data_IF_531487490869
#
_entry.id   IF_531487490869
#
_cell.length_a   1.000
_cell.length_b   1.000
_cell.length_c   1.000
_cell.angle_alpha   90.00
_cell.angle_beta   90.00
_cell.angle_gamma   90.00
#
_symmetry.space_group_name_H-M   'P 1'
#
loop_
_entity.id
_entity.type
_entity.pdbx_description
1 polymer ?
#
# COMPACT_ATOMS: atom_id res chain seq x y z
N UNK A 1 -29.61 33.32 -17.57
CA UNK A 1 -29.51 32.87 -16.84
C UNK A 1 -29.56 31.01 -16.33
N UNK A 2 -28.72 30.31 -16.08
CA UNK A 2 -28.64 29.24 -15.92
C UNK A 2 -28.44 28.13 -17.49
N UNK A 3 -27.40 27.73 -18.10
CA UNK A 3 -27.26 26.45 -17.96
C UNK A 3 -25.44 26.27 -18.44
N UNK A 4 -25.25 24.99 -18.03
CA UNK A 4 -24.10 24.82 -18.94
C UNK A 4 -22.04 25.03 -18.59
N UNK A 5 -21.67 24.79 -18.00
CA UNK A 5 -19.79 24.33 -18.24
C UNK A 5 -19.60 23.36 -17.01
N UNK A 6 -20.41 22.23 -17.19
CA UNK A 6 -19.90 20.81 -16.36
C UNK A 6 -19.08 20.29 -17.57
N UNK A 7 -17.81 20.70 -17.71
CA UNK A 7 -16.85 19.65 -18.28
C UNK A 7 -16.97 18.67 -17.87
N UNK A 8 -18.08 17.73 -18.25
CA UNK A 8 -17.33 15.66 -18.08
C UNK A 8 -16.16 15.91 -18.94
N UNK A 9 -14.67 16.08 -17.70
CA UNK A 9 -14.05 15.60 -18.26
C UNK A 9 -14.35 13.73 -18.72
N UNK A 10 -13.45 12.97 -18.93
CA UNK A 10 -13.35 11.75 -20.06
C UNK A 10 -13.57 10.71 -18.36
N UNK A 11 -14.46 9.95 -18.13
CA UNK A 11 -14.45 9.13 -17.46
C UNK A 11 -13.50 7.64 -17.64
N UNK A 12 -12.32 8.04 -17.76
CA UNK A 12 -11.09 6.58 -17.78
C UNK A 12 -10.16 6.68 -16.87
N UNK A 13 -9.75 8.05 -16.22
CA UNK A 13 -9.03 8.34 -15.25
C UNK A 13 -9.48 8.71 -14.07
N UNK A 14 -10.70 8.01 -13.79
CA UNK A 14 -11.65 8.46 -12.04
C UNK A 14 -11.47 6.60 -11.38
N UNK A 15 -11.28 5.62 -12.52
CA UNK A 15 -11.46 4.09 -11.91
C UNK A 15 -9.99 3.67 -11.37
N UNK A 16 -9.29 4.02 -12.19
CA UNK A 16 -7.82 3.76 -11.36
C UNK A 16 -7.32 4.14 -10.13
N UNK A 17 -8.08 5.09 -9.94
CA UNK A 17 -8.05 5.47 -7.85
C UNK A 17 -9.39 5.65 -7.63
N UNK A 18 -10.17 5.08 -7.84
CA UNK A 18 -11.57 5.51 -7.07
C UNK A 18 -11.42 4.97 -5.41
N UNK A 19 -10.51 3.78 -5.08
CA UNK A 19 -9.89 3.05 -4.34
C UNK A 19 -9.19 4.51 -2.89
N UNK A 20 -9.06 5.32 -3.87
CA UNK A 20 -8.27 6.63 -2.97
C UNK A 20 -8.85 7.59 -2.79
N UNK A 21 -10.64 7.97 -3.44
CA UNK A 21 -11.36 8.58 -3.35
C UNK A 21 -12.57 8.20 -3.70
N UNK A 22 -13.04 7.19 -3.10
CA UNK A 22 -15.03 7.12 -3.40
C UNK A 22 -15.41 7.92 -2.40
N UNK A 23 -16.34 8.76 -2.61
CA UNK A 23 -16.78 9.74 -1.84
C UNK A 23 -17.43 9.20 -0.47
N UNK A 24 -17.71 7.91 -1.01
CA UNK A 24 -18.84 7.12 0.21
C UNK A 24 -17.93 6.69 1.18
N UNK A 25 -16.73 6.24 1.03
CA UNK A 25 -15.56 5.56 1.78
C UNK A 25 -14.38 6.36 1.76
N UNK A 26 -14.19 7.49 2.93
CA UNK A 26 -12.57 8.22 2.56
C UNK A 26 -12.01 7.21 3.50
N UNK A 27 -10.13 7.04 3.67
CA UNK A 27 -9.62 6.55 4.12
C UNK A 27 -10.17 7.00 5.80
N UNK A 28 -9.76 6.05 6.62
CA UNK A 28 -9.30 4.75 6.66
C UNK A 28 -10.14 3.60 6.24
N UNK A 29 -11.29 3.90 5.50
CA UNK A 29 -11.94 2.86 5.10
C UNK A 29 -11.92 2.83 3.60
N UNK A 30 -12.13 0.98 3.12
CA UNK A 30 -12.36 0.92 1.73
C UNK A 30 -13.70 -0.23 1.75
N UNK A 31 -14.38 0.05 0.81
CA UNK A 31 -15.85 -0.32 0.25
C UNK A 31 -16.72 -0.05 1.55
N UNK A 32 -16.62 0.61 2.36
CA UNK A 32 -17.39 0.77 3.69
C UNK A 32 -16.52 -0.33 5.39
N UNK A 33 -15.71 -0.60 4.75
CA UNK A 33 -14.46 -1.29 5.99
C UNK A 33 -13.97 -0.28 6.50
N UNK A 34 -13.73 -0.59 7.58
CA UNK A 34 -13.07 0.16 8.64
C UNK A 34 -11.95 -0.53 10.03
N UNK A 35 -10.95 -0.88 9.70
CA UNK A 35 -10.16 -1.41 10.38
C UNK A 35 -10.29 -1.31 12.06
N UNK A 36 -10.36 -2.42 12.65
CA UNK A 36 -11.01 -2.13 13.94
C UNK A 36 -12.65 -2.10 14.28
N UNK A 37 -13.45 -1.84 13.56
CA UNK A 37 -14.38 -1.35 13.24
C UNK A 37 -15.72 -2.31 12.86
N UNK A 38 -15.52 -2.86 11.84
CA UNK A 38 -16.11 -3.79 10.92
C UNK A 38 -16.18 -5.07 11.29
N UNK A 39 -17.16 -5.90 11.88
CA UNK A 39 -16.78 -7.31 12.09
C UNK A 39 -16.57 -7.64 10.96
N UNK A 40 -15.97 -9.20 11.15
CA UNK A 40 -15.49 -10.03 9.94
C UNK A 40 -16.88 -10.35 8.86
N UNK A 41 -17.71 -10.88 9.89
CA UNK A 41 -19.06 -11.13 8.98
C UNK A 41 -19.80 -10.34 8.26
N UNK A 42 -19.64 -8.63 8.58
CA UNK A 42 -20.59 -7.62 7.83
C UNK A 42 -19.52 -7.13 6.49
N UNK A 43 -18.35 -7.61 7.14
CA UNK A 43 -17.10 -7.47 5.97
C UNK A 43 -17.27 -8.56 4.54
N UNK A 44 -17.43 -9.62 4.73
CA UNK A 44 -18.30 -10.96 4.10
C UNK A 44 -19.09 -10.29 3.77
N UNK A 45 -20.28 -9.83 4.00
CA UNK A 45 -21.19 -9.07 3.35
C UNK A 45 -21.62 -8.63 2.74
N UNK A 46 -20.73 -7.53 2.86
CA UNK A 46 -20.55 -6.26 2.01
C UNK A 46 -19.63 -6.42 0.77
N UNK A 47 -18.66 -7.76 0.90
CA UNK A 47 -17.63 -7.88 -0.07
C UNK A 47 -19.03 -8.76 -1.18
N UNK A 48 -19.19 -9.61 -0.27
CA UNK A 48 -20.32 -10.46 -1.45
C UNK A 48 -21.11 -9.68 -2.01
N UNK A 49 -21.42 -8.67 -1.79
CA UNK A 49 -22.81 -8.34 -2.40
C UNK A 49 -21.97 -7.26 -3.64
N UNK A 50 -20.71 -6.89 -3.80
CA UNK A 50 -19.63 -6.04 -4.61
C UNK A 50 -20.01 -7.07 -5.83
N UNK A 51 -20.28 -6.38 -7.02
CA UNK A 51 -20.58 -7.41 -8.15
C UNK A 51 -19.04 -6.94 -8.99
N UNK A 52 -18.10 -6.21 -8.50
CA UNK A 52 -16.62 -6.33 -8.96
C UNK A 52 -15.58 -7.36 -8.14
N UNK A 53 -16.29 -7.89 -7.18
CA UNK A 53 -15.53 -8.80 -6.44
C UNK A 53 -15.56 -10.38 -7.28
N UNK A 54 -14.94 -11.08 -8.06
CA UNK A 54 -14.86 -11.94 -8.99
C UNK A 54 -14.40 -13.15 -7.67
N UNK A 55 -13.89 -13.49 -6.96
CA UNK A 55 -13.22 -14.54 -6.05
C UNK A 55 -13.01 -14.41 -4.62
N UNK A 56 -13.17 -15.10 -3.56
CA UNK A 56 -12.53 -15.04 -2.85
C UNK A 56 -11.69 -16.77 -2.01
N UNK A 57 -10.82 -16.32 -1.46
CA UNK A 57 -10.04 -17.52 -0.51
C UNK A 57 -9.77 -16.91 1.02
N UNK A 58 -9.95 -18.19 1.72
CA UNK A 58 -10.14 -18.07 3.40
C UNK A 58 -8.78 -19.30 3.62
N UNK A 59 -7.92 -18.00 4.36
CA UNK A 59 -6.87 -19.22 4.89
C UNK A 59 -6.24 -18.83 6.03
N UNK A 60 -6.63 -19.81 7.06
CA UNK A 60 -6.14 -19.57 8.73
C UNK A 60 -7.22 -18.22 8.90
N UNK A 61 -6.30 -16.85 9.59
CA UNK A 61 -7.02 -15.89 9.56
C UNK A 61 -6.90 -14.74 8.58
N UNK A 62 -6.67 -14.89 7.44
CA UNK A 62 -6.95 -14.12 6.14
C UNK A 62 -7.86 -14.78 5.33
N UNK A 63 -8.21 -13.33 5.20
CA UNK A 63 -9.57 -13.42 3.88
C UNK A 63 -8.72 -12.99 2.80
N UNK A 64 -8.49 -13.48 1.66
CA UNK A 64 -7.40 -13.12 0.22
C UNK A 64 -8.67 -13.00 -0.89
N UNK A 65 -8.63 -11.18 -1.20
CA UNK A 65 -10.04 -11.83 -2.30
C UNK A 65 -9.63 -10.79 -3.74
N UNK A 66 -10.11 -11.09 -4.57
CA UNK A 66 -9.85 -11.15 -6.11
C UNK A 66 -10.85 -10.11 -6.46
N UNK A 67 -10.39 -8.84 -6.96
CA UNK A 67 -11.47 -7.98 -7.77
C UNK A 67 -10.89 -7.67 -9.08
N UNK A 68 -11.77 -7.48 -10.25
CA UNK A 68 -11.80 -6.92 -11.42
C UNK A 68 -12.41 -5.78 -11.90
N UNK A 69 -11.88 -4.29 -11.33
CA UNK A 69 -12.37 -3.14 -12.01
C UNK A 69 -12.11 -2.62 -13.34
N UNK A 70 -13.28 -1.99 -14.09
CA UNK A 70 -13.15 -2.45 -15.68
C UNK A 70 -11.64 -2.08 -16.42
N UNK A 71 -10.80 -1.52 -15.66
CA UNK A 71 -9.31 -1.12 -15.56
C UNK A 71 -8.06 -1.70 -14.98
N UNK A 72 -8.46 -2.30 -13.65
CA UNK A 72 -7.19 -2.61 -12.79
C UNK A 72 -7.65 -4.12 -12.36
N UNK A 73 -7.04 -4.83 -12.07
CA UNK A 73 -6.91 -6.10 -11.56
C UNK A 73 -6.30 -5.54 -10.24
N UNK A 74 -7.03 -6.15 -8.94
CA UNK A 74 -6.14 -5.88 -7.55
C UNK A 74 -6.56 -7.32 -6.60
N UNK A 75 -5.91 -7.24 -6.06
CA UNK A 75 -6.08 -8.21 -4.86
C UNK A 75 -6.34 -7.61 -3.28
N UNK A 76 -7.48 -8.02 -2.27
CA UNK A 76 -7.20 -7.15 -0.82
C UNK A 76 -7.03 -8.70 -0.07
N UNK A 77 -6.24 -8.43 1.21
CA UNK A 77 -5.93 -9.18 2.51
C UNK A 77 -6.53 -8.61 3.33
N UNK A 78 -7.90 -9.47 4.31
CA UNK A 78 -8.45 -8.58 4.96
C UNK A 78 -7.93 -9.94 6.48
N UNK A 79 -7.17 -9.21 7.16
CA UNK A 79 -7.32 -10.04 9.02
C UNK A 79 -7.90 -9.89 9.87
N UNK A 80 -8.35 -10.24 10.55
CA UNK A 80 -9.14 -10.48 11.69
C UNK A 80 -8.54 -10.30 13.15
N UNK A 81 -8.74 -10.26 14.28
CA UNK A 81 -8.34 -10.19 15.32
C UNK A 81 -8.87 -11.00 16.51
N UNK A 82 -8.79 -11.38 17.43
CA UNK A 82 -9.10 -12.45 18.65
C UNK A 82 -10.83 -12.07 18.36
N UNK A 83 -10.98 -11.08 18.17
CA UNK A 83 -12.34 -10.58 18.52
C UNK A 83 -13.50 -10.89 17.41
N UNK A 84 -13.01 -10.97 16.51
CA UNK A 84 -13.91 -11.18 14.89
C UNK A 84 -13.88 -9.80 14.32
N UNK A 85 -13.09 -9.29 14.53
CA UNK A 85 -13.10 -7.31 13.99
C UNK A 85 -11.69 -7.59 12.81
N UNK A 86 -12.26 -6.72 12.07
CA UNK A 86 -11.25 -6.57 10.76
C UNK A 86 -9.90 -5.86 11.17
N UNK A 87 -8.96 -5.91 11.52
CA UNK A 87 -7.65 -5.64 11.83
C UNK A 87 -7.22 -4.70 10.98
N UNK A 88 -6.67 -5.80 9.84
CA UNK A 88 -6.05 -5.23 8.88
C UNK A 88 -6.76 -5.16 7.25
N UNK A 89 -6.66 -4.18 6.48
CA UNK A 89 -7.03 -4.30 5.11
C UNK A 89 -5.63 -4.00 4.25
N UNK A 90 -5.16 -4.87 3.30
CA UNK A 90 -4.02 -4.63 2.60
C UNK A 90 -5.09 -4.48 1.31
N UNK A 91 -4.52 -3.99 0.40
CA UNK A 91 -5.05 -3.84 -1.13
C UNK A 91 -3.88 -3.88 -1.58
N UNK A 92 -3.42 -4.53 -2.76
CA UNK A 92 -2.31 -4.56 -3.78
C UNK A 92 -3.14 -4.29 -5.10
N UNK A 93 -2.73 -3.53 -5.81
CA UNK A 93 -3.18 -3.05 -7.19
C UNK A 93 -2.30 -3.00 -8.24
N UNK A 94 -2.73 -4.10 -9.07
CA UNK A 94 -1.49 -4.60 -10.30
C UNK A 94 -1.95 -3.63 -10.91
N UNK A 95 -1.16 -3.39 -11.95
CA UNK A 95 -0.31 -2.37 -13.03
C UNK A 95 -1.55 -1.08 -12.64
N UNK A 96 -1.17 -0.72 -11.36
CA UNK A 96 -1.29 0.70 -11.20
C UNK A 96 0.26 1.23 -11.34
N UNK A 97 0.53 2.26 -12.13
CA UNK A 97 1.52 2.88 -12.89
C UNK A 97 1.25 4.33 -12.08
N UNK A 98 1.06 4.13 -10.38
CA UNK A 98 1.35 5.82 -9.56
C UNK A 98 2.34 6.22 -9.05
N UNK A 99 3.43 7.18 -9.52
CA UNK A 99 4.56 7.67 -8.69
C UNK A 99 4.14 8.33 -7.68
N UNK A 100 5.18 8.34 -6.37
CA UNK A 100 4.92 8.95 -5.35
C UNK A 100 4.43 10.26 -5.44
N UNK A 101 4.90 11.34 -6.60
CA UNK A 101 4.30 12.80 -6.75
C UNK A 101 3.33 13.09 -7.02
N UNK A 102 2.32 11.72 -7.77
CA UNK A 102 0.81 11.61 -7.60
C UNK A 102 -0.07 11.00 -6.61
N UNK A 103 0.81 10.70 -5.44
CA UNK A 103 0.53 10.23 -4.31
C UNK A 103 0.17 11.54 -3.43
N UNK A 104 1.25 12.49 -3.60
CA UNK A 104 1.69 13.39 -2.48
C UNK A 104 0.83 14.84 -2.69
N UNK A 105 0.87 14.65 -4.19
CA UNK A 105 0.12 16.03 -4.87
C UNK A 105 -1.36 15.78 -4.54
N UNK A 106 -2.17 14.04 -4.23
CA UNK A 106 -3.10 14.13 -4.43
C UNK A 106 -3.55 14.33 -2.59
N UNK A 107 -3.00 13.38 -1.68
CA UNK A 107 -3.15 13.38 -0.51
C UNK A 107 -2.65 13.93 0.50
N UNK A 108 -1.52 15.28 0.19
CA UNK A 108 -0.57 15.42 0.59
C UNK A 108 0.46 14.81 1.29
N UNK A 109 1.56 15.76 1.79
CA UNK A 109 2.69 14.95 2.19
C UNK A 109 2.31 13.72 3.66
N UNK A 110 2.99 12.58 3.51
CA UNK A 110 2.64 11.56 4.41
C UNK A 110 3.54 12.55 5.39
N UNK A 111 3.74 11.67 6.72
CA UNK A 111 4.23 12.22 7.84
C UNK A 111 5.48 11.58 7.54
N UNK A 112 5.86 10.37 7.53
CA UNK A 112 7.02 9.35 7.68
C UNK A 112 6.67 8.95 6.42
N UNK A 113 8.27 8.22 6.39
CA UNK A 113 8.67 7.24 5.06
C UNK A 113 9.33 6.33 5.67
N UNK A 114 9.07 4.83 5.68
CA UNK A 114 9.90 3.94 6.16
C UNK A 114 10.74 2.79 5.28
N UNK A 115 11.77 2.74 4.90
CA UNK A 115 12.41 2.00 3.93
C UNK A 115 12.55 1.01 4.41
N UNK A 116 12.29 -0.53 3.62
CA UNK A 116 12.61 -1.62 4.75
C UNK A 116 13.24 -2.59 2.87
N UNK A 117 14.55 -3.06 3.68
CA UNK A 117 14.78 -3.77 3.03
C UNK A 117 14.43 -5.23 2.88
N UNK A 118 14.40 -5.89 2.39
CA UNK A 118 13.89 -7.56 2.63
C UNK A 118 14.78 -7.98 1.40
N UNK A 119 15.47 -9.12 1.90
CA UNK A 119 16.72 -9.82 1.41
C UNK A 119 16.08 -11.50 1.59
N UNK A 120 15.53 -11.89 0.35
CA UNK A 120 15.23 -13.49 0.12
C UNK A 120 16.17 -13.95 0.59
N UNK A 121 15.93 -15.60 1.42
CA UNK A 121 17.02 -16.22 2.07
C UNK A 121 17.17 -17.38 0.30
N UNK A 122 16.28 -17.32 0.02
CA UNK A 122 16.06 -18.38 -1.06
C UNK A 122 15.85 -17.86 -2.60
N UNK A 123 15.42 -16.89 -2.70
CA UNK A 123 15.21 -16.05 -4.22
C UNK A 123 16.19 -14.93 -4.92
N UNK A 124 17.27 -15.01 -4.49
CA UNK A 124 18.58 -14.47 -4.49
C UNK A 124 18.40 -12.96 -5.29
N UNK A 125 17.22 -12.55 -4.71
CA UNK A 125 16.37 -11.10 -4.91
C UNK A 125 16.42 -10.31 -3.28
N UNK A 126 16.79 -8.92 -4.08
CA UNK A 126 16.76 -8.21 -3.02
C UNK A 126 15.78 -6.59 -3.20
N UNK A 127 14.73 -6.65 -2.46
CA UNK A 127 13.43 -5.88 -2.34
C UNK A 127 13.69 -5.02 -1.84
N UNK A 128 13.77 -3.78 -2.44
CA UNK A 128 13.89 -2.18 -1.22
C UNK A 128 12.49 -1.55 -1.41
N UNK A 129 11.71 -1.93 -0.16
CA UNK A 129 10.31 -1.39 -0.34
C UNK A 129 10.42 -0.12 0.53
N UNK A 130 9.19 0.90 0.29
CA UNK A 130 9.06 2.03 0.95
C UNK A 130 7.37 1.82 1.50
N UNK A 131 7.24 2.70 2.69
CA UNK A 131 6.06 3.22 2.77
C UNK A 131 5.86 4.85 3.55
N UNK A 132 4.52 5.32 2.66
CA UNK A 132 4.48 6.38 3.00
C UNK A 132 3.27 6.33 3.94
N UNK A 133 3.87 7.12 5.28
CA UNK A 133 2.78 6.45 6.68
C UNK A 133 2.05 8.28 6.24
N UNK A 134 0.49 7.97 6.52
CA UNK A 134 -0.56 9.03 6.85
C UNK A 134 -1.40 8.65 8.15
N UNK A 135 -0.47 9.00 9.24
CA UNK A 135 -1.09 9.14 10.62
C UNK A 135 -2.64 9.58 10.73
N UNK A 136 -2.76 10.52 10.49
CA UNK A 136 -3.91 11.34 10.19
C UNK A 136 -5.52 10.68 9.64
N UNK A 137 -4.43 9.83 8.58
CA UNK A 137 -5.92 9.54 7.72
C UNK A 137 -5.76 8.09 7.81
N UNK A 138 -5.03 7.17 8.92
CA UNK A 138 -4.56 5.72 9.09
C UNK A 138 -4.67 4.80 8.22
N UNK A 139 -4.06 5.13 7.27
CA UNK A 139 -3.47 4.01 6.90
C UNK A 139 -1.54 4.67 6.11
N UNK A 140 -1.11 3.62 5.26
CA UNK A 140 0.58 3.77 4.85
C UNK A 140 -0.09 3.60 3.32
N UNK A 141 1.02 3.50 2.65
CA UNK A 141 1.05 3.26 1.33
C UNK A 141 2.14 2.61 0.86
N UNK A 142 2.33 1.26 0.11
CA UNK A 142 3.55 0.91 -0.02
C UNK A 142 3.77 0.70 -1.29
N UNK A 143 4.97 1.48 -1.95
CA UNK A 143 6.15 0.97 -3.25
C UNK A 143 7.28 0.29 -2.80
N UNK A 144 7.45 -0.24 -4.33
CA UNK A 144 8.33 -1.23 -4.38
C UNK A 144 9.55 -0.64 -5.07
N UNK A 145 11.06 -0.71 -4.91
CA UNK A 145 12.06 -0.46 -5.53
C UNK A 145 12.26 -1.93 -6.06
N UNK A 146 12.17 -2.26 -6.77
CA UNK A 146 13.57 -3.60 -7.96
C UNK A 146 14.37 -2.70 -8.40
N UNK A 147 15.83 -3.31 -8.40
CA UNK A 147 16.77 -3.08 -8.68
C UNK A 147 16.48 -4.35 -10.40
N UNK A 148 15.95 -3.41 -11.37
CA UNK A 148 16.48 -4.53 -12.85
C UNK A 148 17.72 -4.98 -12.93
N UNK A 149 17.91 -6.18 -13.46
CA UNK A 149 18.66 -7.17 -14.04
C UNK A 149 18.38 -6.65 -15.59
N UNK A 150 19.22 -6.42 -16.47
CA UNK A 150 19.44 -6.41 -18.01
C UNK A 150 18.70 -7.22 -18.78
N UNK A 151 17.66 -7.06 -19.21
CA UNK A 151 16.61 -7.81 -20.10
C UNK A 151 15.53 -8.48 -19.27
N UNK A 152 15.06 -7.96 -18.16
CA UNK A 152 13.16 -8.17 -16.96
C UNK A 152 12.74 -7.40 -18.04
N UNK A 153 11.51 -7.90 -18.35
CA UNK A 153 10.19 -7.05 -18.17
C UNK A 153 9.67 -6.94 -16.77
N UNK A 154 9.72 -6.12 -16.36
CA UNK A 154 9.13 -5.60 -14.99
C UNK A 154 9.33 -4.36 -14.26
N UNK A 155 8.56 -3.51 -14.13
CA UNK A 155 8.15 -2.53 -13.22
C UNK A 155 9.66 -1.28 -13.42
N UNK A 156 9.02 0.09 -13.34
CA UNK A 156 10.01 1.13 -13.13
C UNK A 156 9.85 1.49 -11.88
N UNK A 157 10.97 2.06 -11.03
CA UNK A 157 11.19 2.21 -9.57
C UNK A 157 10.81 3.23 -8.89
N UNK A 158 9.15 4.00 -9.30
CA UNK A 158 8.64 4.59 -8.65
C UNK A 158 7.16 4.22 -8.64
N UNK A 159 6.70 3.18 -8.38
CA UNK A 159 4.98 2.85 -8.46
C UNK A 159 4.46 2.65 -6.88
N UNK A 160 3.76 3.44 -6.32
CA UNK A 160 3.19 2.66 -5.79
C UNK A 160 2.11 1.27 -5.97
N UNK A 161 1.85 0.18 -5.06
CA UNK A 161 1.65 -1.12 -5.82
C UNK A 161 0.96 -1.20 -4.99
N UNK A 162 0.70 -0.85 -3.77
CA UNK A 162 -0.16 -1.53 -2.50
C UNK A 162 -0.62 -0.23 -1.18
N UNK A 163 -1.82 -0.52 -0.71
CA UNK A 163 -2.19 0.51 0.35
C UNK A 163 -2.70 -0.32 1.31
N UNK A 164 -2.58 0.06 2.73
CA UNK A 164 -2.77 -0.49 3.74
C UNK A 164 -3.79 0.22 5.12
N UNK A 165 -4.53 -0.22 5.16
CA UNK A 165 -5.54 0.45 6.91
C UNK A 165 -5.19 -0.73 7.80
N UNK A 166 -4.60 0.00 8.80
CA UNK A 166 -4.72 -0.75 9.98
C UNK A 166 -5.67 -0.45 11.29
N UNK A 167 -6.03 -0.71 12.05
CA UNK A 167 -6.56 -0.13 12.99
C UNK A 167 -5.81 0.71 14.26
N UNK A 168 -6.70 2.07 14.32
CA UNK A 168 -5.57 2.97 15.09
C UNK A 168 -5.36 2.37 16.50
N UNK A 169 -4.02 2.13 16.90
CA UNK A 169 -3.11 1.31 17.69
C UNK A 169 -2.26 0.24 17.72
N UNK A 170 -2.87 -0.64 16.47
CA UNK A 170 -1.80 -1.51 16.71
C UNK A 170 -0.93 -0.73 15.17
N UNK A 171 0.24 -0.69 16.00
CA UNK A 171 1.12 0.06 15.14
C UNK A 171 1.38 0.02 13.28
N UNK A 172 2.00 0.55 13.15
CA UNK A 172 2.32 0.24 11.58
C UNK A 172 3.82 -0.85 12.06
N UNK A 173 4.38 -0.82 12.64
CA UNK A 173 5.31 -1.71 13.40
C UNK A 173 4.60 -3.54 13.80
N UNK A 174 3.48 -3.42 14.19
CA UNK A 174 2.53 -4.52 13.92
C UNK A 174 2.52 -5.00 12.59
N UNK A 175 1.69 -4.51 11.69
CA UNK A 175 1.78 -4.69 10.72
C UNK A 175 2.92 -5.47 9.82
N UNK A 176 4.12 -4.39 9.86
CA UNK A 176 5.65 -4.60 9.29
C UNK A 176 5.90 -5.92 9.76
N UNK A 177 5.71 -6.41 10.85
CA UNK A 177 5.91 -7.95 11.74
C UNK A 177 5.30 -8.69 10.94
N UNK A 178 4.08 -8.73 10.39
CA UNK A 178 2.95 -9.74 9.88
C UNK A 178 3.31 -10.21 8.64
N UNK A 179 3.23 -8.69 7.62
CA UNK A 179 3.67 -8.61 6.38
C UNK A 179 5.29 -9.61 5.92
N UNK A 180 5.92 -9.49 6.75
CA UNK A 180 7.53 -10.26 6.61
C UNK A 180 7.62 -11.65 7.35
N UNK A 181 6.79 -12.23 7.22
CA UNK A 181 6.83 -13.46 7.38
C UNK A 181 7.50 -13.77 8.57
N UNK A 182 7.86 -13.38 10.06
CA UNK A 182 8.72 -13.47 10.97
C UNK A 182 9.12 -12.52 11.59
N UNK A 183 10.47 -12.93 12.41
CA UNK A 183 11.22 -12.04 13.00
C UNK A 183 12.64 -11.80 12.16
N UNK A 184 12.08 -11.37 10.94
CA UNK A 184 13.48 -10.63 10.30
C UNK A 184 13.57 -9.67 11.22
N UNK A 185 15.08 -9.29 11.37
CA UNK A 185 15.59 -8.38 12.41
C UNK A 185 15.72 -7.28 11.56
N UNK A 186 14.38 -6.49 10.61
CA UNK A 186 14.40 -5.44 9.79
C UNK A 186 14.63 -4.18 11.00
N UNK A 187 15.87 -3.33 10.71
CA UNK A 187 16.12 -2.77 12.04
C UNK A 187 15.02 -1.52 11.07
N UNK A 188 13.99 -0.83 11.12
CA UNK A 188 13.06 0.41 11.09
C UNK A 188 13.25 1.71 11.10
N UNK A 189 13.42 2.90 10.23
CA UNK A 189 13.41 3.92 10.80
C UNK A 189 12.10 4.73 10.17
N UNK A 190 11.66 5.45 11.39
CA UNK A 190 10.77 6.37 10.99
C UNK A 190 11.20 7.29 10.34
N UNK A 191 11.23 7.87 9.27
CA UNK A 191 12.14 9.17 8.70
C UNK A 191 11.13 10.68 8.66
N UNK A 192 11.43 11.43 9.05
CA UNK A 192 10.02 12.58 8.50
C UNK A 192 10.05 12.38 7.44
N UNK A 193 8.67 12.87 6.78
CA UNK A 193 8.98 13.41 5.40
C UNK A 193 9.22 14.32 4.73
N UNK A 194 10.48 14.69 3.86
CA UNK A 194 10.84 15.84 3.50
C UNK A 194 11.04 16.02 1.90
N UNK A 195 9.92 16.70 0.85
CA UNK A 195 9.54 16.59 -0.47
C UNK A 195 10.52 16.86 -1.48
N UNK A 196 11.94 17.09 -1.00
CA UNK A 196 13.21 17.63 -1.78
C UNK A 196 14.37 15.78 -1.45
N UNK A 197 13.63 15.08 -1.08
CA UNK A 197 14.72 14.10 -0.79
C UNK A 197 14.31 12.90 -1.30
N UNK A 198 15.49 12.24 -1.51
CA UNK A 198 15.25 11.60 -2.49
C UNK A 198 15.37 9.49 -1.77
N UNK A 199 14.74 8.85 -2.34
CA UNK A 199 14.17 7.46 -1.64
C UNK A 199 15.95 6.97 -1.13
N UNK A 200 17.19 7.25 -1.88
CA UNK A 200 18.39 6.76 -1.88
C UNK A 200 18.80 7.55 0.00
N UNK A 201 18.14 9.02 -0.31
CA UNK A 201 18.57 9.68 1.11
C UNK A 201 17.99 9.04 2.29
N UNK A 202 16.54 8.52 2.04
CA UNK A 202 15.88 8.20 3.23
C UNK A 202 16.79 6.54 3.65
N UNK A 203 16.86 5.72 2.61
CA UNK A 203 17.59 4.47 2.26
C UNK A 203 18.74 4.47 3.80
N UNK A 204 19.43 5.49 3.02
CA UNK A 204 20.93 5.68 3.57
C UNK A 204 21.16 6.28 4.95
N UNK A 205 19.85 6.88 5.26
CA UNK A 205 19.92 7.69 6.42
C UNK A 205 18.90 6.47 7.36
N UNK A 206 18.46 5.52 7.06
CA UNK A 206 17.66 4.56 7.77
C UNK A 206 19.06 3.44 8.17
N UNK A 207 19.30 3.02 7.29
CA UNK A 207 20.60 1.95 7.17
C UNK A 207 22.08 2.34 7.19
N UNK A 208 22.58 3.47 6.91
CA UNK A 208 24.18 4.53 7.12
C UNK A 208 25.05 3.74 5.71
N UNK A 209 24.97 4.90 5.03
CA UNK A 209 25.96 4.63 3.69
C UNK A 209 27.27 3.34 3.89
N UNK A 210 27.51 3.18 5.14
CA UNK A 210 28.99 1.63 5.07
C UNK A 210 28.15 0.44 5.22
N UNK A 211 26.77 0.31 6.11
CA UNK A 211 26.46 -1.01 6.46
C UNK A 211 26.16 -1.91 5.16
N UNK A 212 26.02 -3.08 5.56
CA UNK A 212 25.30 -4.17 4.52
C UNK A 212 24.31 -3.75 3.49
N UNK A 213 23.42 -3.18 4.64
CA UNK A 213 21.92 -2.92 4.12
C UNK A 213 21.92 -1.33 3.29
N UNK A 214 22.62 -0.67 3.93
CA UNK A 214 23.24 0.52 3.16
C UNK A 214 24.06 0.38 1.53
N UNK A 215 24.59 -0.17 1.39
CA UNK A 215 25.28 -1.25 0.30
C UNK A 215 23.83 -1.65 -1.23
N UNK A 216 22.83 -1.73 0.14
CA UNK A 216 21.67 -2.26 -1.17
C UNK A 216 21.01 -1.25 -1.22
N UNK A 217 21.19 -0.08 -0.89
CA UNK A 217 20.43 1.31 -1.16
C UNK A 217 20.14 0.96 -2.54
N UNK A 218 18.95 2.01 -3.09
CA UNK A 218 19.30 2.39 -4.41
C UNK A 218 19.60 3.53 -5.19
N UNK A 219 21.09 3.09 -5.46
CA UNK A 219 21.82 4.77 -6.16
C UNK A 219 20.74 4.62 -7.46
N UNK A 220 20.09 5.91 -7.27
CA UNK A 220 19.68 6.42 -8.49
C UNK A 220 20.64 7.03 -9.55
N UNK A 221 19.66 6.50 -10.93
CA UNK A 221 21.35 7.01 -12.46
C UNK A 221 21.53 8.63 -12.36
#
# INVERSE_FOLDING_TARGET
MVAEFEQRESLPERIDRRWLYDESCRPPCWEGLVAGETPLWDAMAILEANPEILDYGVTDNHYIMYWEAPSLLGNAVLSNDESGRIEEISIEILGAEMVVSDVTNLLGDPHYVVPVIVTGIDTAWVGVFFYLVYPKMGFALSGEWVKREPGSRGFDSRYVTALYYSRSGSTLDDYLATVNGGPLSVRRRYIPFEPNKSFYDYCIEAYGPSSELGQLCPQLP
#
